data_IF_051856968852
#
_entry.id   IF_051856968852
#
_cell.length_a   1.000
_cell.length_b   1.000
_cell.length_c   1.000
_cell.angle_alpha   90.00
_cell.angle_beta   90.00
_cell.angle_gamma   90.00
#
_symmetry.space_group_name_H-M   'P 1'
#
loop_
_entity.id
_entity.type
_entity.pdbx_description
1 polymer ?
#
# COMPACT_ATOMS: atom_id res chain seq x y z
N UNK A 1 7.13 20.71 9.86
CA UNK A 1 6.79 20.99 8.99
C UNK A 1 5.29 19.81 8.31
N UNK A 2 4.64 20.75 7.59
CA UNK A 2 3.38 19.91 7.41
C UNK A 2 3.47 19.18 5.78
N UNK A 3 2.27 18.21 5.84
CA UNK A 3 2.69 17.16 4.26
C UNK A 3 2.94 18.09 2.64
N UNK A 4 1.92 19.60 2.64
CA UNK A 4 2.16 19.89 2.09
C UNK A 4 3.40 20.41 1.71
N UNK A 5 3.89 21.38 2.79
CA UNK A 5 5.63 21.82 2.80
C UNK A 5 6.30 20.99 2.13
N UNK A 6 6.58 19.71 3.06
CA UNK A 6 7.31 18.71 2.33
C UNK A 6 6.93 17.77 1.31
N UNK A 7 5.81 17.95 0.30
CA UNK A 7 5.43 17.76 -1.19
C UNK A 7 6.21 18.40 -2.01
N UNK A 8 6.13 19.92 -1.25
CA UNK A 8 6.63 21.32 -2.06
C UNK A 8 7.90 20.98 -2.28
N UNK A 9 9.00 20.56 -0.72
CA UNK A 9 10.45 20.34 -1.04
C UNK A 9 10.41 19.44 -2.51
N UNK A 10 9.56 18.27 -1.97
CA UNK A 10 9.81 16.72 -3.01
C UNK A 10 9.87 17.43 -4.42
N UNK A 11 9.33 18.10 -4.65
CA UNK A 11 8.75 18.39 -6.33
C UNK A 11 9.99 19.35 -6.64
N UNK A 12 10.31 20.61 -5.44
CA UNK A 12 11.79 21.10 -5.84
C UNK A 12 13.01 20.31 -5.92
N UNK A 13 13.49 19.25 -5.43
CA UNK A 13 14.32 18.25 -6.03
C UNK A 13 14.65 17.56 -6.69
N UNK A 14 12.80 16.15 -7.08
CA UNK A 14 13.15 15.52 -7.59
C UNK A 14 12.67 15.59 -8.66
N UNK A 15 11.30 16.75 -8.61
CA UNK A 15 10.25 16.83 -9.20
C UNK A 15 10.52 16.55 -11.26
N UNK A 16 11.36 17.54 -11.48
CA UNK A 16 12.56 17.59 -12.83
C UNK A 16 12.24 16.04 -13.38
N UNK A 17 13.06 15.18 -12.52
CA UNK A 17 13.77 13.71 -12.76
C UNK A 17 12.29 12.97 -12.37
N UNK A 18 11.64 12.96 -11.75
CA UNK A 18 10.11 12.16 -11.34
C UNK A 18 9.28 12.44 -13.15
N UNK A 19 9.17 13.60 -13.44
CA UNK A 19 8.69 13.85 -14.38
C UNK A 19 9.01 13.14 -15.60
N UNK A 20 10.68 13.34 -15.68
CA UNK A 20 11.05 12.31 -17.20
C UNK A 20 10.87 10.86 -16.59
N UNK A 21 11.08 10.75 -15.46
CA UNK A 21 10.94 8.74 -15.11
C UNK A 21 9.82 8.43 -15.49
N UNK A 22 8.45 9.29 -15.37
CA UNK A 22 7.09 8.97 -15.23
C UNK A 22 6.64 8.27 -14.00
N UNK A 23 5.10 7.43 -14.05
CA UNK A 23 4.27 7.42 -13.15
C UNK A 23 4.58 6.13 -12.79
N UNK A 24 4.92 5.37 -13.63
CA UNK A 24 5.04 3.67 -13.82
C UNK A 24 6.48 4.11 -13.27
N UNK A 25 7.84 4.22 -13.56
CA UNK A 25 9.21 4.45 -13.09
C UNK A 25 8.94 5.16 -11.42
N UNK A 26 8.38 5.94 -11.60
CA UNK A 26 8.74 6.34 -10.12
C UNK A 26 7.86 5.53 -8.67
N UNK A 27 6.67 4.85 -9.37
CA UNK A 27 6.19 3.67 -8.64
C UNK A 27 6.87 2.85 -8.16
N UNK A 28 7.85 2.02 -9.30
CA UNK A 28 8.59 0.92 -9.35
C UNK A 28 9.60 1.17 -8.10
N UNK A 29 10.54 3.09 -7.93
CA UNK A 29 11.21 2.64 -7.16
C UNK A 29 10.23 3.37 -5.96
N UNK A 30 9.16 3.40 -5.65
CA UNK A 30 8.42 3.19 -4.27
C UNK A 30 8.28 2.08 -3.18
N UNK A 31 8.44 0.99 -4.70
CA UNK A 31 7.82 -0.78 -4.25
C UNK A 31 9.57 -0.90 -4.13
N UNK A 32 10.46 -0.53 -4.82
CA UNK A 32 11.89 -1.02 -3.92
C UNK A 32 11.90 -0.29 -3.06
N UNK A 33 11.73 0.90 -2.38
CA UNK A 33 12.51 1.15 -1.10
C UNK A 33 11.27 0.37 0.21
N UNK A 34 10.24 0.22 0.03
CA UNK A 34 9.20 -0.79 0.56
C UNK A 34 9.65 -1.81 0.82
N UNK A 35 10.66 -2.69 -0.31
CA UNK A 35 11.67 -3.53 -0.07
C UNK A 35 12.51 -3.55 0.75
N UNK A 36 13.03 -2.81 0.75
CA UNK A 36 14.45 -2.67 1.43
C UNK A 36 13.89 -2.33 2.86
N UNK A 37 12.83 -0.97 3.14
CA UNK A 37 12.15 -0.99 4.48
C UNK A 37 12.25 -2.56 5.00
N UNK A 38 11.05 -3.47 4.26
CA UNK A 38 10.89 -5.02 4.63
C UNK A 38 11.89 -5.91 5.29
N UNK A 39 13.18 -5.31 4.31
CA UNK A 39 14.75 -5.73 4.98
C UNK A 39 15.16 -5.28 6.54
N UNK A 40 14.96 -3.98 6.46
CA UNK A 40 15.83 -3.15 7.83
C UNK A 40 14.45 -4.18 8.85
N UNK A 41 13.55 -4.20 8.52
CA UNK A 41 13.02 -4.09 9.87
C UNK A 41 13.19 -5.99 10.19
N UNK A 42 13.08 -6.82 9.25
CA UNK A 42 13.30 -8.35 9.79
C UNK A 42 15.11 -8.71 10.08
N UNK A 43 15.60 -7.82 9.94
CA UNK A 43 17.23 -7.35 10.21
C UNK A 43 17.07 -6.94 11.58
N UNK A 44 16.24 -5.88 12.26
CA UNK A 44 15.62 -5.75 13.46
C UNK A 44 16.77 -4.12 13.31
N UNK A 45 17.43 -4.01 12.19
CA UNK A 45 18.33 -2.82 11.86
C UNK A 45 17.06 -1.64 12.21
N UNK A 46 17.04 -1.01 13.27
CA UNK A 46 16.67 0.73 13.87
C UNK A 46 16.82 1.96 13.07
N UNK A 47 17.82 1.79 12.22
CA UNK A 47 19.16 2.66 11.93
C UNK A 47 18.56 2.80 10.19
N UNK A 48 18.13 1.74 9.87
CA UNK A 48 17.91 1.76 8.34
C UNK A 48 16.62 1.49 7.83
N UNK A 49 15.91 1.01 9.35
CA UNK A 49 14.44 1.05 9.13
C UNK A 49 14.23 3.06 9.04
N UNK A 50 14.65 3.48 9.73
CA UNK A 50 14.27 5.25 9.79
C UNK A 50 15.06 5.79 8.46
N UNK A 51 16.06 5.10 7.74
CA UNK A 51 16.57 5.79 6.43
C UNK A 51 15.14 5.30 5.48
N UNK A 52 14.93 3.92 5.64
CA UNK A 52 14.14 3.40 4.44
C UNK A 52 12.27 4.00 4.21
N UNK A 53 12.07 4.43 6.12
CA UNK A 53 10.83 4.71 6.42
C UNK A 53 10.76 6.39 5.25
N UNK A 54 12.10 6.88 5.29
CA UNK A 54 11.90 8.30 5.06
C UNK A 54 12.45 8.62 3.67
N UNK A 55 12.64 7.58 2.80
CA UNK A 55 13.07 6.99 1.57
C UNK A 55 11.26 6.74 1.40
N UNK A 56 10.67 5.44 1.57
CA UNK A 56 9.20 5.44 1.20
C UNK A 56 8.08 6.91 1.09
N UNK A 57 8.38 7.59 2.30
CA UNK A 57 7.60 8.91 2.61
C UNK A 57 8.08 9.61 1.19
N UNK A 58 9.15 9.73 1.13
CA UNK A 58 9.58 10.82 -0.08
C UNK A 58 9.20 10.12 -1.41
N UNK A 59 9.04 9.04 -2.00
CA UNK A 59 8.74 8.34 -2.88
C UNK A 59 7.07 8.48 -2.69
N UNK A 60 6.37 7.91 -1.90
CA UNK A 60 4.81 8.07 -2.08
C UNK A 60 4.51 9.65 -2.13
N UNK A 61 5.18 10.43 -1.84
CA UNK A 61 5.00 12.37 -2.04
C UNK A 61 5.92 12.69 -3.35
N UNK A 62 6.30 11.94 -4.27
CA UNK A 62 6.85 12.06 -5.76
C UNK A 62 5.38 11.40 -6.48
N UNK A 63 5.02 10.06 -6.16
CA UNK A 63 3.80 9.62 -6.62
C UNK A 63 2.55 10.18 -6.94
N UNK A 64 2.13 10.87 -5.39
CA UNK A 64 1.12 11.43 -5.28
C UNK A 64 1.37 13.19 -6.32
N UNK A 65 2.62 13.80 -6.33
CA UNK A 65 2.88 15.07 -7.21
C UNK A 65 2.35 14.52 -8.94
N UNK A 66 2.94 13.61 -9.17
CA UNK A 66 2.60 12.78 -10.35
C UNK A 66 1.34 12.54 -10.61
N UNK A 67 0.65 12.36 -9.79
CA UNK A 67 -1.02 11.76 -9.86
C UNK A 67 -1.92 13.09 -9.43
N UNK A 68 -1.13 13.89 -9.30
CA UNK A 68 -1.90 15.29 -9.06
C UNK A 68 -2.50 15.47 -7.39
N UNK A 69 -1.93 14.63 -6.92
CA UNK A 69 -2.72 14.69 -4.94
C UNK A 69 -2.13 15.13 -4.61
N UNK A 70 -2.87 16.33 -3.84
CA UNK A 70 -2.68 16.53 -2.88
C UNK A 70 -2.55 16.08 -1.57
N UNK A 71 -1.13 15.52 -0.46
CA UNK A 71 -0.88 14.65 0.17
C UNK A 71 -2.01 15.29 1.49
N UNK A 72 -1.57 16.43 2.12
CA UNK A 72 -1.86 16.93 3.14
C UNK A 72 -3.77 16.60 3.43
N UNK A 73 -4.25 16.94 1.69
CA UNK A 73 -5.82 16.48 1.42
C UNK A 73 -5.88 15.04 1.33
N UNK A 74 -4.92 14.33 1.29
CA UNK A 74 -5.23 12.85 1.51
C UNK A 74 -5.34 12.48 2.32
N UNK A 75 -4.11 12.65 3.23
CA UNK A 75 -3.77 12.33 4.88
C UNK A 75 -5.19 13.25 5.53
N UNK A 76 -6.02 14.27 5.24
CA UNK A 76 -7.42 14.85 6.01
C UNK A 76 -7.91 13.74 5.98
N UNK A 77 -8.34 12.51 5.00
CA UNK A 77 -9.32 11.38 5.52
C UNK A 77 -9.51 10.63 6.94
N UNK A 78 -7.88 10.52 7.54
CA UNK A 78 -7.28 9.76 8.85
C UNK A 78 -6.92 10.56 9.99
N UNK A 79 -7.60 12.25 9.61
CA UNK A 79 -6.83 13.16 11.30
C UNK A 79 -7.77 13.66 11.97
N UNK A 80 -8.99 13.02 11.72
CA UNK A 80 -9.61 12.77 13.14
C UNK A 80 -9.78 11.70 13.94
N UNK A 81 -10.87 10.49 13.05
CA UNK A 81 -11.57 9.28 13.10
C UNK A 81 -10.84 8.18 12.13
N UNK A 82 -11.28 6.83 12.38
CA UNK A 82 -10.77 6.26 11.18
C UNK A 82 -12.17 6.20 10.19
N UNK A 83 -11.95 6.16 8.76
CA UNK A 83 -12.63 6.75 8.03
C UNK A 83 -13.79 5.49 7.97
N UNK A 84 -13.09 4.21 8.32
CA UNK A 84 -14.32 3.26 8.27
C UNK A 84 -15.52 2.93 9.78
N UNK A 85 -14.89 3.14 10.72
CA UNK A 85 -15.64 3.18 11.72
C UNK A 85 -16.37 4.27 12.45
N UNK A 86 -15.52 5.63 11.89
CA UNK A 86 -15.76 6.54 12.59
C UNK A 86 -15.31 6.94 14.16
N UNK A 87 -14.61 5.95 14.90
CA UNK A 87 -13.93 5.70 16.51
C UNK A 87 -12.32 6.29 16.55
N UNK A 88 -12.27 6.99 17.42
CA UNK A 88 -10.90 7.03 17.87
C UNK A 88 -10.66 6.59 19.13
N UNK A 89 -9.90 5.15 19.63
CA UNK A 89 -9.19 4.70 19.31
C UNK A 89 -9.92 3.91 17.81
N UNK A 90 -9.29 3.33 16.95
CA UNK A 90 -10.10 2.41 15.65
C UNK A 90 -10.82 0.62 16.56
N UNK A 91 -12.22 1.15 15.86
CA UNK A 91 -12.47 -0.52 16.67
C UNK A 91 -12.86 -1.51 15.46
N UNK A 92 -12.26 -1.23 14.14
CA UNK A 92 -12.51 -2.09 12.98
C UNK A 92 -12.17 -3.95 13.35
N UNK A 93 -12.93 -4.66 13.22
CA UNK A 93 -12.48 -5.92 13.53
C UNK A 93 -11.12 -6.61 12.46
N UNK A 94 -10.32 -6.89 13.53
CA UNK A 94 -9.14 -7.66 12.26
C UNK A 94 -9.52 -8.35 11.14
N UNK A 95 -9.20 -7.96 10.15
CA UNK A 95 -9.33 -8.52 8.81
C UNK A 95 -8.84 -9.45 8.61
N UNK A 96 -9.26 -10.55 8.25
CA UNK A 96 -9.16 -12.09 8.48
C UNK A 96 -8.00 -12.35 7.62
N UNK A 97 -6.61 -12.63 8.01
CA UNK A 97 -5.47 -12.96 7.44
C UNK A 97 -5.85 -13.50 6.08
N UNK A 98 -6.01 -12.92 5.09
CA UNK A 98 -6.70 -13.74 3.42
C UNK A 98 -5.58 -15.26 3.55
N UNK A 99 -5.54 -16.29 4.12
CA UNK A 99 -5.14 -17.55 4.26
C UNK A 99 -5.61 -17.66 2.58
N UNK A 100 -4.50 -17.39 1.99
CA UNK A 100 -4.51 -17.95 0.59
C UNK A 100 -4.31 -19.42 0.23
N UNK A 101 -4.09 -20.62 1.33
CA UNK A 101 -4.48 -22.13 1.68
C UNK A 101 -6.16 -22.07 1.45
N UNK A 102 -6.75 -21.06 2.81
CA UNK A 102 -8.54 -21.32 2.51
C UNK A 102 -8.93 -21.42 1.22
N UNK A 103 -8.97 -20.44 0.25
CA UNK A 103 -9.12 -20.01 -0.95
C UNK A 103 -9.27 -21.37 -1.92
N UNK A 104 -7.72 -22.38 -1.87
CA UNK A 104 -7.84 -23.29 -2.68
C UNK A 104 -8.72 -24.10 -2.33
N UNK A 105 -8.77 -24.31 -1.21
CA UNK A 105 -10.12 -25.70 -0.67
C UNK A 105 -11.69 -25.50 -1.41
N UNK A 106 -11.70 -24.69 -1.54
CA UNK A 106 -13.18 -24.38 -1.50
C UNK A 106 -13.41 -24.04 -3.46
N UNK A 107 -12.05 -24.17 -4.52
CA UNK A 107 -12.52 -24.32 -5.55
C UNK A 107 -12.39 -25.66 -5.68
N UNK A 108 -11.46 -26.14 -5.06
CA UNK A 108 -11.89 -27.69 -5.18
C UNK A 108 -12.73 -28.38 -4.96
N UNK A 109 -13.71 -28.34 -4.11
CA UNK A 109 -15.17 -29.03 -3.69
C UNK A 109 -16.48 -28.87 -4.68
N UNK A 110 -16.14 -27.63 -4.86
CA UNK A 110 -17.16 -26.97 -6.01
C UNK A 110 -17.20 -28.21 -7.96
N UNK A 111 -15.82 -29.10 -8.34
CA UNK A 111 -15.82 -29.99 -9.39
C UNK A 111 -16.28 -31.33 -9.39
N UNK A 112 -16.94 -31.87 -8.15
CA UNK A 112 -17.12 -32.77 -7.54
C UNK A 112 -18.63 -33.09 -7.36
N UNK A 113 -19.66 -32.17 -7.88
CA UNK A 113 -21.46 -32.33 -7.47
C UNK A 113 -22.11 -32.39 -8.94
N UNK A 114 -21.32 -32.02 -10.10
CA UNK A 114 -21.54 -32.11 -11.84
C UNK A 114 -21.75 -33.13 -12.49
N UNK A 115 -21.16 -34.95 -11.74
CA UNK A 115 -20.89 -35.11 -12.54
C UNK A 115 -21.69 -37.67 -12.23
N UNK A 116 -22.85 -37.02 -12.03
CA UNK A 116 -23.49 -38.48 -12.06
C UNK A 116 -24.78 -38.58 -11.73
N UNK A 117 -25.48 -37.77 -13.40
CA UNK A 117 -26.87 -38.10 -13.78
C UNK A 117 -26.87 -39.43 -13.87
N UNK A 118 -27.68 -40.39 -13.20
CA UNK A 118 -28.14 -41.47 -13.69
C UNK A 118 -28.98 -41.52 -14.69
N UNK A 119 -29.39 -42.47 -16.38
CA UNK A 119 -29.74 -42.61 -17.49
C UNK A 119 -30.99 -43.29 -16.75
N UNK A 120 -31.95 -43.14 -17.19
CA UNK A 120 -33.96 -43.26 -16.93
C UNK A 120 -33.76 -44.73 -17.94
N UNK A 121 -34.22 -45.82 -16.91
CA UNK A 121 -35.18 -46.71 -17.52
C UNK A 121 -34.60 -47.53 -18.63
#
# INVERSE_FOLDING_TARGET
MHLREFQQRIEVIYGPRDRQRGKDGTFRWLVEEVGELARAMRDGDRQAAHVEISDVLAWTVSVASLCGVDVEQAASRYARVCPKCHHTPCGCAPEPRSNRRARRRQTATSSRRLGRGEPPA
#
